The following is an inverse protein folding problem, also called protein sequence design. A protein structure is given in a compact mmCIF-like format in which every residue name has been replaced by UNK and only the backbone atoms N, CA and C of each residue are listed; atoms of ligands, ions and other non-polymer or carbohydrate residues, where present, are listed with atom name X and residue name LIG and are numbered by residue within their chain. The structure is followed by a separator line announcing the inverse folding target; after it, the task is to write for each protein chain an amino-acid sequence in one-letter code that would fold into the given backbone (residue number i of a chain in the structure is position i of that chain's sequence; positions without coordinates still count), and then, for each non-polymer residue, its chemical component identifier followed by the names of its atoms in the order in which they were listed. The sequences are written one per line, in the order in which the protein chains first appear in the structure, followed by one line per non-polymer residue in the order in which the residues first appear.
data_IF_274413024287
#
_entry.id   IF_274413024287
#
_cell.length_a   1.000
_cell.length_b   1.000
_cell.length_c   1.000
_cell.angle_alpha   90.00
_cell.angle_beta   90.00
_cell.angle_gamma   90.00
#
_symmetry.space_group_name_H-M   'P 1'
#
loop_
_entity.id
_entity.type
_entity.pdbx_description
1 polymer ?
#
# COMPACT_ATOMS: atom_id res chain seq x y z
N UNK A 1 23.87 -19.06 49.52
CA UNK A 1 23.37 -19.41 48.23
C UNK A 1 21.67 -18.37 48.21
N UNK A 2 21.97 -17.33 47.67
CA UNK A 2 20.23 -16.14 47.49
C UNK A 2 20.18 -15.65 46.45
N UNK A 3 19.19 -16.97 46.03
CA UNK A 3 18.53 -16.23 44.68
C UNK A 3 17.69 -15.23 44.59
N UNK A 4 18.12 -14.33 44.03
CA UNK A 4 17.07 -12.97 43.82
C UNK A 4 16.47 -13.47 42.49
N UNK A 5 15.33 -13.62 42.86
CA UNK A 5 13.94 -13.46 41.69
C UNK A 5 14.04 -12.83 40.69
N UNK A 6 14.38 -12.66 39.47
CA UNK A 6 13.96 -11.61 38.53
C UNK A 6 12.60 -10.98 38.53
N UNK A 7 12.07 -10.48 38.53
CA UNK A 7 10.59 -9.85 38.56
C UNK A 7 10.59 -9.28 36.91
N UNK A 8 9.56 -10.09 36.14
CA UNK A 8 9.64 -9.76 34.83
C UNK A 8 8.64 -8.40 34.85
N UNK A 9 9.24 -7.53 34.42
CA UNK A 9 9.06 -6.12 33.77
C UNK A 9 7.48 -6.76 32.91
N UNK A 10 6.60 -7.40 33.48
CA UNK A 10 5.59 -6.57 31.68
C UNK A 10 5.50 -5.58 31.59
N UNK A 11 6.18 -5.81 29.88
CA UNK A 11 6.12 -4.29 29.19
C UNK A 11 4.76 -4.08 29.03
N UNK A 12 4.44 -2.64 29.40
CA UNK A 12 3.27 -1.95 29.06
C UNK A 12 3.66 -1.64 27.30
N UNK A 13 3.16 -2.60 26.82
CA UNK A 13 2.86 -2.66 25.28
C UNK A 13 1.27 -1.61 25.31
N UNK A 14 1.05 -0.27 25.51
CA UNK A 14 0.13 0.06 24.61
C UNK A 14 -0.80 -0.53 23.84
N UNK A 15 -2.52 -0.85 23.89
CA UNK A 15 -2.92 -1.20 23.26
C UNK A 15 -2.52 -0.61 21.86
N UNK A 16 -2.41 -1.35 20.30
CA UNK A 16 -2.53 -1.14 19.23
C UNK A 16 -3.52 -0.15 18.74
N UNK A 17 -3.53 1.31 18.28
CA UNK A 17 -4.45 1.69 17.70
C UNK A 17 -5.35 1.31 16.32
N UNK A 18 -4.89 0.19 15.52
CA UNK A 18 -4.69 -0.18 14.56
C UNK A 18 -4.67 -2.03 14.48
N UNK A 19 -5.08 -2.51 13.30
CA UNK A 19 -4.72 -3.96 13.52
C UNK A 19 -4.52 -4.18 11.53
N UNK A 20 -3.11 -5.13 11.54
CA UNK A 20 -2.65 -5.21 10.17
C UNK A 20 -3.64 -6.62 9.72
N UNK A 21 -4.49 -7.01 10.27
CA UNK A 21 -5.38 -8.17 10.00
C UNK A 21 -6.62 -7.57 9.32
N UNK A 22 -7.02 -5.62 9.98
CA UNK A 22 -8.47 -5.06 9.38
C UNK A 22 -8.22 -4.70 8.03
N UNK A 23 -9.11 -5.13 7.16
CA UNK A 23 -8.55 -4.43 6.00
C UNK A 23 -9.17 -2.66 6.21
N UNK A 24 -9.94 -2.24 7.10
CA UNK A 24 -10.20 -0.94 7.06
C UNK A 24 -9.24 0.32 7.96
N UNK A 25 -8.17 -0.76 8.03
CA UNK A 25 -7.01 0.13 8.50
C UNK A 25 -6.07 0.32 7.49
N UNK A 26 -5.98 -0.42 6.90
CA UNK A 26 -4.95 -0.35 5.26
C UNK A 26 -6.01 0.72 4.63
N UNK A 27 -6.89 0.61 4.07
CA UNK A 27 -7.70 1.34 3.55
C UNK A 27 -7.56 3.10 4.20
N UNK A 28 -7.57 3.03 5.43
CA UNK A 28 -7.76 4.47 6.00
C UNK A 28 -6.00 5.08 5.64
N UNK A 29 -4.83 4.28 5.92
CA UNK A 29 -3.72 4.45 5.60
C UNK A 29 -3.44 5.09 4.03
N UNK A 30 -4.21 4.12 3.13
CA UNK A 30 -4.13 4.71 1.70
C UNK A 30 -4.63 6.06 1.55
N UNK A 31 -5.87 6.34 2.05
CA UNK A 31 -6.47 7.50 1.86
C UNK A 31 -6.00 8.68 2.21
N UNK A 32 -5.53 8.91 3.29
CA UNK A 32 -4.41 9.67 4.10
C UNK A 32 -3.21 9.49 2.82
N UNK A 33 -2.57 8.57 2.81
CA UNK A 33 -1.28 8.88 1.68
C UNK A 33 -1.74 9.15 0.49
N UNK A 34 -2.63 8.77 -0.33
CA UNK A 34 -3.49 9.48 -1.63
C UNK A 34 -3.65 10.89 -1.21
N UNK A 35 -4.08 11.74 0.00
CA UNK A 35 -4.34 12.90 -0.29
C UNK A 35 -3.15 13.94 -0.14
N UNK A 36 -2.42 13.47 0.35
CA UNK A 36 -1.17 13.84 0.66
C UNK A 36 -0.30 13.82 -1.15
N UNK A 37 -0.12 12.45 -1.56
CA UNK A 37 0.40 12.87 -3.07
C UNK A 37 -0.70 13.67 -4.03
N UNK A 38 -1.87 13.59 -3.79
CA UNK A 38 -2.50 14.56 -4.57
C UNK A 38 -2.30 16.22 -4.37
N UNK A 39 -1.73 16.62 -3.35
CA UNK A 39 -0.99 18.23 -2.55
C UNK A 39 -0.15 18.14 -3.62
N UNK A 40 1.17 17.11 -3.82
CA UNK A 40 2.32 17.13 -3.80
C UNK A 40 2.39 17.25 -5.52
N UNK A 41 1.47 16.30 -6.67
CA UNK A 41 1.71 16.21 -7.84
C UNK A 41 0.81 17.48 -8.31
N UNK A 42 0.23 18.51 -7.84
CA UNK A 42 -0.39 19.81 -8.25
C UNK A 42 0.92 20.59 -8.39
N UNK A 43 1.95 20.57 -7.03
CA UNK A 43 2.67 20.94 -7.39
C UNK A 43 4.44 20.73 -7.77
N UNK A 44 3.97 19.67 -8.44
CA UNK A 44 5.52 18.97 -9.32
C UNK A 44 6.45 18.93 -8.48
N UNK A 45 6.06 18.07 -7.33
CA UNK A 45 6.94 18.31 -6.13
C UNK A 45 7.69 16.54 -5.70
N UNK A 46 8.92 16.35 -5.64
CA UNK A 46 9.69 15.21 -5.11
C UNK A 46 8.89 14.10 -6.15
N UNK A 47 9.13 13.81 -6.93
CA UNK A 47 8.48 12.68 -8.42
C UNK A 47 9.03 11.69 -7.76
N UNK A 48 10.16 11.37 -7.63
CA UNK A 48 10.80 10.04 -7.08
C UNK A 48 9.76 9.72 -6.06
N UNK A 49 9.89 10.61 -4.79
CA UNK A 49 9.07 10.14 -3.40
C UNK A 49 7.63 9.67 -3.81
N UNK A 50 7.11 10.34 -5.02
CA UNK A 50 5.60 10.47 -5.21
C UNK A 50 5.38 8.90 -6.13
N UNK A 51 6.26 8.77 -6.81
CA UNK A 51 5.71 7.26 -7.52
C UNK A 51 6.20 6.22 -6.54
N UNK A 52 7.31 6.24 -5.50
CA UNK A 52 7.49 5.21 -4.59
C UNK A 52 6.11 5.49 -3.53
N UNK A 53 6.17 6.14 -2.72
CA UNK A 53 4.49 6.38 -2.18
C UNK A 53 3.33 6.09 -3.34
N UNK A 54 3.09 6.04 -3.96
CA UNK A 54 1.75 5.32 -5.15
C UNK A 54 1.99 4.22 -4.93
N UNK A 55 3.48 3.53 -5.20
CA UNK A 55 3.73 1.98 -5.24
C UNK A 55 3.38 1.41 -3.54
N UNK A 56 3.26 2.14 -2.58
CA UNK A 56 3.03 1.76 -1.36
C UNK A 56 1.67 1.58 -1.34
N UNK A 57 1.28 2.99 -1.81
CA UNK A 57 -0.62 3.27 -1.42
C UNK A 57 -1.06 2.09 -2.39
N UNK A 58 -1.13 1.51 -3.66
CA UNK A 58 -1.29 0.18 -4.36
C UNK A 58 -1.44 -1.13 -3.80
N UNK A 59 0.07 -1.46 -2.49
CA UNK A 59 0.19 -2.32 -1.82
C UNK A 59 -0.94 -2.38 -0.90
N UNK A 60 -0.92 -1.44 0.12
CA UNK A 60 -2.25 -1.09 1.06
C UNK A 60 -3.60 -1.52 0.31
N UNK A 61 -3.81 -1.35 -0.53
CA UNK A 61 -5.13 -1.15 -1.02
C UNK A 61 -5.34 -2.38 -1.43
N UNK A 62 -4.16 -3.42 -2.23
CA UNK A 62 -3.97 -4.81 -2.45
C UNK A 62 -4.48 -5.79 -1.51
N UNK A 63 -3.28 -5.27 -0.18
CA UNK A 63 -3.92 -5.95 1.22
C UNK A 63 -4.97 -5.82 1.52
N UNK A 64 -5.33 -4.42 1.22
CA UNK A 64 -7.03 -4.78 2.48
C UNK A 64 -8.08 -5.34 1.35
N UNK A 65 -7.81 -5.89 0.28
CA UNK A 65 -8.53 -6.42 -0.52
C UNK A 65 -8.34 -8.23 -0.25
N UNK A 66 -7.30 -8.51 -0.36
CA UNK A 66 -6.72 -9.81 -0.25
C UNK A 66 -7.24 -10.16 1.66
N UNK A 67 -6.69 -9.67 2.18
CA UNK A 67 -7.58 -9.44 4.05
C UNK A 67 -9.00 -9.47 3.85
N UNK A 68 -9.78 -8.71 3.26
CA UNK A 68 -11.37 -8.70 2.82
C UNK A 68 -12.02 -10.45 2.23
N UNK A 69 -10.88 -10.67 1.86
CA UNK A 69 -11.32 -12.04 1.10
C UNK A 69 -10.75 -13.59 1.76
N UNK A 70 -10.28 -13.02 3.15
CA UNK A 70 -9.90 -14.31 3.82
C UNK A 70 -8.12 -14.93 3.41
N UNK A 71 -7.36 -14.16 2.96
CA UNK A 71 -5.93 -13.98 2.75
C UNK A 71 -5.21 -14.01 4.03
N UNK A 72 -4.50 -14.79 4.53
CA UNK A 72 -3.58 -14.57 5.44
C UNK A 72 -2.55 -13.20 5.42
N UNK A 73 -2.39 -12.65 5.99
CA UNK A 73 -1.48 -11.62 5.43
C UNK A 73 -0.07 -11.85 5.45
N UNK A 74 0.51 -11.99 4.38
CA UNK A 74 1.83 -12.26 4.62
C UNK A 74 2.86 -10.92 4.03
N UNK A 75 4.11 -10.88 4.92
CA UNK A 75 4.47 -9.74 4.91
C UNK A 75 5.86 -9.71 3.71
N UNK A 76 4.99 -9.19 2.37
CA UNK A 76 5.73 -8.74 1.00
C UNK A 76 5.61 -7.68 0.53
N UNK A 77 5.97 -7.12 0.04
CA UNK A 77 6.06 -5.59 -1.03
C UNK A 77 6.12 -5.69 -2.39
N UNK A 78 5.80 -7.14 -2.84
CA UNK A 78 5.96 -7.36 -4.53
C UNK A 78 4.75 -7.44 -4.93
N UNK A 79 4.42 -5.81 -5.78
CA UNK A 79 3.12 -5.98 -6.20
C UNK A 79 2.33 -6.84 -7.34
N UNK A 80 3.31 -7.98 -8.09
CA UNK A 80 3.31 -8.61 -8.78
C UNK A 80 2.89 -10.06 -7.96
N UNK A 81 3.59 -10.25 -6.68
CA UNK A 81 2.87 -11.39 -6.13
C UNK A 81 1.97 -11.28 -5.50
N UNK A 82 1.09 -9.58 -5.22
CA UNK A 82 -0.10 -9.30 -4.38
C UNK A 82 -1.16 -9.50 -5.70
N UNK A 83 -0.61 -9.23 -6.94
CA UNK A 83 -1.54 -9.25 -8.06
C UNK A 83 -2.16 -10.46 -8.45
N UNK A 84 -0.66 -11.26 -8.05
CA UNK A 84 -1.74 -13.14 -8.90
C UNK A 84 -2.65 -13.46 -7.19
N UNK A 85 -2.09 -13.40 -6.69
CA UNK A 85 -2.88 -13.53 -5.13
C UNK A 85 -4.50 -13.17 -4.88
N UNK A 86 -4.45 -11.62 -5.68
CA UNK A 86 -6.13 -11.31 -6.02
C UNK A 86 -6.72 -12.00 -7.58
N UNK A 87 -5.54 -12.72 -8.27
CA UNK A 87 -6.04 -13.23 -9.36
C UNK A 87 -6.69 -14.83 -9.22
N UNK A 88 -6.02 -15.21 -7.91
CA UNK A 88 -6.42 -16.54 -7.27
C UNK A 88 -7.17 -16.47 -6.49
N UNK A 89 -7.46 -15.46 -5.71
CA UNK A 89 -8.90 -15.25 -5.25
C UNK A 89 -10.07 -14.65 -6.27
N UNK A 90 -10.08 -14.54 -7.67
CA UNK A 90 -11.11 -14.05 -8.87
C UNK A 90 -11.22 -12.66 -8.28
N UNK A 91 -10.91 -12.22 -7.74
CA UNK A 91 -11.12 -10.24 -7.20
C UNK A 91 -11.38 -9.68 -8.74
N UNK A 92 -12.67 -9.30 -8.45
CA UNK A 92 -12.75 -7.66 -9.67
C UNK A 92 -11.35 -6.99 -9.03
N UNK A 93 -11.22 -6.38 -8.57
CA UNK A 93 -9.94 -5.53 -8.66
C UNK A 93 -8.91 -6.14 -9.47
N UNK A 94 -8.31 -7.10 -9.88
CA UNK A 94 -7.43 -7.85 -10.32
C UNK A 94 -7.16 -6.93 -11.58
N UNK A 95 -8.27 -7.27 -12.41
CA UNK A 95 -8.23 -6.60 -14.27
C UNK A 95 -7.85 -5.31 -14.24
N UNK A 96 -8.02 -3.88 -13.06
CA UNK A 96 -8.16 -2.75 -13.27
C UNK A 96 -6.45 -2.51 -12.13
N UNK A 97 -6.11 -3.38 -11.61
CA UNK A 97 -4.76 -3.30 -10.87
C UNK A 97 -3.74 -3.58 -11.14
N UNK A 98 -3.92 -5.22 -12.61
CA UNK A 98 -2.75 -5.54 -12.88
C UNK A 98 -1.81 -4.63 -13.68
N UNK A 99 -2.12 -3.71 -14.48
CA UNK A 99 -1.15 -3.02 -15.57
C UNK A 99 -0.14 -2.10 -14.14
N UNK A 100 -1.17 -1.26 -13.35
CA UNK A 100 -0.79 -0.58 -12.07
C UNK A 100 0.67 -1.49 -11.50
N UNK A 101 0.31 -2.26 -11.21
CA UNK A 101 0.91 -3.50 -10.56
C UNK A 101 2.90 -3.50 -11.31
N UNK A 102 2.28 -3.95 -12.62
CA UNK A 102 3.78 -4.13 -13.60
C UNK A 102 4.42 -2.36 -13.76
N UNK A 103 3.64 -1.54 -13.72
CA UNK A 103 4.25 -0.05 -14.04
C UNK A 103 4.70 0.55 -12.67
N UNK A 104 4.13 0.23 -11.52
CA UNK A 104 5.10 0.76 -10.14
C UNK A 104 5.71 -0.56 -9.27
N UNK A 105 6.22 -1.32 -9.98
CA UNK A 105 7.04 -2.95 -9.19
C UNK A 105 8.25 -2.27 -9.20
N UNK A 106 8.49 -1.68 -10.31
CA UNK A 106 10.21 -1.11 -10.56
C UNK A 106 11.12 -0.18 -9.60
N UNK A 107 9.73 0.77 -9.52
CA UNK A 107 10.48 1.96 -8.41
C UNK A 107 11.18 1.81 -7.41
N UNK A 108 10.89 0.65 -6.80
CA UNK A 108 12.01 0.27 -5.51
C UNK A 108 13.39 0.34 -5.72
N UNK A 109 13.96 0.21 -6.89
CA UNK A 109 15.27 0.10 -7.42
C UNK A 109 15.71 1.19 -7.99
N UNK A 110 14.89 1.78 -9.39
CA UNK A 110 15.44 2.77 -9.77
C UNK A 110 15.82 4.12 -9.09
N UNK A 111 14.97 4.50 -8.15
CA UNK A 111 14.92 6.36 -7.56
C UNK A 111 15.90 6.14 -6.29
N UNK A 112 16.61 5.19 -5.82
CA UNK A 112 17.20 5.22 -4.73
C UNK A 112 18.63 5.46 -4.86
N UNK A 113 19.41 4.99 -6.06
CA UNK A 113 20.63 5.48 -6.19
C UNK A 113 21.18 6.55 -7.06
N UNK A 114 22.01 6.97 -6.93
CA UNK A 114 22.33 8.10 -7.49
C UNK A 114 23.06 7.26 -8.92
N UNK A 115 22.56 8.19 -10.16
CA UNK A 115 23.27 7.64 -11.44
C UNK A 115 22.32 7.10 -11.93
N UNK A 116 20.89 6.42 -11.55
CA UNK A 116 19.77 5.82 -12.45
C UNK A 116 18.67 6.92 -12.59
N UNK A 117 18.81 8.27 -12.21
CA UNK A 117 18.04 9.47 -12.53
C UNK A 117 18.17 9.90 -14.08
N UNK A 118 18.17 9.00 -14.86
CA UNK A 118 18.38 9.35 -16.74
C UNK A 118 17.12 9.71 -17.00
N UNK A 119 15.92 9.78 -16.59
CA UNK A 119 14.81 10.03 -16.99
C UNK A 119 14.57 11.35 -16.55
N UNK A 120 13.35 12.31 -16.82
CA UNK A 120 12.68 13.42 -16.89
C UNK A 120 11.48 13.15 -16.11
N UNK A 121 10.70 13.82 -15.42
CA UNK A 121 9.94 13.80 -14.53
C UNK A 121 8.89 13.31 -15.22
N UNK A 122 7.79 11.95 -15.49
CA UNK A 122 6.68 12.09 -16.05
C UNK A 122 5.42 12.28 -15.01
N UNK A 123 5.55 13.48 -14.93
CA UNK A 123 3.96 14.21 -14.34
C UNK A 123 2.10 13.78 -14.92
N UNK A 124 2.27 13.91 -16.16
CA UNK A 124 1.25 13.41 -16.30
C UNK A 124 0.74 12.05 -16.43
N UNK A 125 1.80 11.43 -16.27
CA UNK A 125 1.80 9.33 -16.30
C UNK A 125 1.51 9.88 -14.53
N UNK A 126 2.46 10.36 -13.94
CA UNK A 126 1.59 10.14 -12.59
C UNK A 126 0.23 10.39 -11.94
N UNK A 127 -0.26 11.41 -12.70
CA UNK A 127 -1.56 11.83 -12.20
C UNK A 127 -2.44 10.40 -12.71
N UNK A 128 -2.47 9.94 -13.93
CA UNK A 128 -2.89 9.10 -14.21
C UNK A 128 -3.32 8.16 -13.73
N UNK A 129 -1.87 7.52 -12.84
CA UNK A 129 -1.76 6.61 -11.89
C UNK A 129 -2.33 6.82 -10.69
N UNK A 130 -2.70 8.19 -10.57
CA UNK A 130 -2.97 8.38 -8.87
C UNK A 130 -4.38 8.38 -9.45
N UNK A 131 -4.98 8.82 -10.26
CA UNK A 131 -6.25 8.65 -10.34
C UNK A 131 -6.85 7.49 -10.45
N UNK A 132 -6.45 6.44 -11.26
CA UNK A 132 -6.44 5.26 -11.52
C UNK A 132 -6.54 4.44 -9.58
N UNK A 133 -5.60 4.74 -9.18
CA UNK A 133 -4.91 4.50 -7.71
C UNK A 133 -5.80 4.80 -7.06
N UNK A 134 -6.86 5.94 -7.15
CA UNK A 134 -7.98 6.53 -6.28
C UNK A 134 -9.12 5.75 -6.48
N UNK A 135 -9.56 5.52 -8.08
CA UNK A 135 -10.56 4.48 -8.24
C UNK A 135 -10.35 3.09 -8.08
N UNK A 136 -9.22 2.64 -7.75
CA UNK A 136 -9.37 1.57 -6.89
C UNK A 136 -9.67 1.58 -5.28
N UNK A 137 -9.14 2.20 -4.92
CA UNK A 137 -9.23 2.80 -3.59
C UNK A 137 -10.73 3.13 -3.52
N UNK A 138 -11.81 3.77 -4.26
CA UNK A 138 -12.96 3.92 -4.47
C UNK A 138 -13.61 2.57 -4.22
N UNK A 139 -13.21 0.97 -5.19
CA UNK A 139 -14.15 -0.02 -5.24
C UNK A 139 -13.79 -0.61 -4.28
N UNK A 140 -12.44 -0.57 -3.19
CA UNK A 140 -12.20 -1.21 -2.17
C UNK A 140 -13.21 -0.53 -1.05
N UNK A 141 -13.35 0.46 -0.43
CA UNK A 141 -14.16 1.52 -0.08
C UNK A 141 -15.53 0.57 0.34
N UNK A 142 -15.95 1.01 -0.90
CA UNK A 142 -17.44 0.32 -1.29
C UNK A 142 -17.83 -0.94 -0.77
N UNK A 143 -16.61 -1.99 -0.86
CA UNK A 143 -16.64 -3.41 -0.62
C UNK A 143 -16.84 -3.26 1.49
N UNK A 144 -15.99 -3.08 1.61
CA UNK A 144 -16.12 -2.22 3.36
C UNK A 144 -17.01 -2.15 3.94
N UNK A 145 -17.98 -0.81 3.18
CA UNK A 145 -19.08 -0.48 3.51
C UNK A 145 -20.62 -1.19 3.68
N UNK A 146 -20.04 -2.44 2.77
CA UNK A 146 -21.71 -2.71 2.54
C UNK A 146 -21.84 -3.69 3.79
N UNK A 147 -22.67 -3.91 4.41
CA UNK A 147 -22.70 -5.31 5.54
C UNK A 147 -22.86 -6.42 4.70
N UNK A 148 -22.17 -7.55 5.16
CA UNK A 148 -22.05 -8.93 4.40
C UNK A 148 -23.05 -9.74 4.19
#
# INVERSE_FOLDING_TARGET
MSSLARSKRKGCCLPRKTDSNNPADWLRLAEADLAGLRALAVRELAYAMCRSKLAEVLEKLLKAELIRLGWPLVRTHDLQALANELQVRESDLFPPAKPLCSALAEVYFTDRYPGFDLEEPDWPKLRLQLDEVTHLAGMVKSRLGSPA
#
